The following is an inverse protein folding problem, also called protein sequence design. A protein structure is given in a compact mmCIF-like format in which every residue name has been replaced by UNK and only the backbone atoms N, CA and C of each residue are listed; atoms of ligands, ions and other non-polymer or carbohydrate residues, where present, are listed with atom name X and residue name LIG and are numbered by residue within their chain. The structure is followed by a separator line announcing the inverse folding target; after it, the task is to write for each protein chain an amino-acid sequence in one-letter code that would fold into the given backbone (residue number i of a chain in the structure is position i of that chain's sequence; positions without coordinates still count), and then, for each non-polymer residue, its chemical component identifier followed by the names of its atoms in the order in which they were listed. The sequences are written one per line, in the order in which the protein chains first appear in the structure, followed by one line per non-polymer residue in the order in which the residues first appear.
data_IF_005066717611
#
_entry.id   IF_005066717611
#
_cell.length_a   1.000
_cell.length_b   1.000
_cell.length_c   1.000
_cell.angle_alpha   90.00
_cell.angle_beta   90.00
_cell.angle_gamma   90.00
#
_symmetry.space_group_name_H-M   'P 1'
#
loop_
_entity.id
_entity.type
_entity.pdbx_description
1 polymer ?
#
# COMPACT_ATOMS: atom_id res chain seq x y z
N UNK A 1 -12.48 -58.76 -59.59
CA UNK A 1 -12.93 -57.28 -58.51
C UNK A 1 -11.42 -57.23 -57.83
N UNK A 2 -9.83 -56.89 -57.59
CA UNK A 2 -9.16 -56.65 -57.19
C UNK A 2 -9.06 -56.26 -55.83
N UNK A 3 -9.03 -56.96 -54.82
CA UNK A 3 -9.25 -56.24 -53.27
C UNK A 3 -7.65 -56.10 -52.91
N UNK A 4 -7.25 -54.97 -53.33
CA UNK A 4 -5.69 -54.43 -53.17
C UNK A 4 -5.55 -53.79 -51.51
N UNK A 5 -4.93 -55.13 -50.79
CA UNK A 5 -5.04 -55.38 -49.14
C UNK A 5 -4.21 -53.45 -49.07
N UNK A 6 -4.50 -52.35 -48.46
CA UNK A 6 -3.72 -51.18 -48.12
C UNK A 6 -2.15 -51.43 -48.03
N UNK A 7 -1.10 -51.03 -48.30
CA UNK A 7 0.31 -50.75 -48.45
C UNK A 7 0.27 -50.84 -46.62
N UNK A 8 1.00 -51.06 -45.64
CA UNK A 8 1.11 -50.98 -44.29
C UNK A 8 2.06 -50.11 -44.04
N UNK A 9 3.17 -49.26 -45.38
CA UNK A 9 3.31 -48.14 -44.97
C UNK A 9 2.52 -46.62 -45.04
N UNK A 10 1.60 -46.75 -45.45
CA UNK A 10 0.76 -45.99 -45.94
C UNK A 10 -0.40 -45.60 -44.35
N UNK A 11 -0.41 -46.55 -43.63
CA UNK A 11 -1.39 -47.16 -42.74
C UNK A 11 -0.51 -46.72 -41.01
N UNK A 12 0.68 -47.28 -41.70
CA UNK A 12 1.84 -46.23 -40.42
C UNK A 12 1.53 -44.70 -40.82
N UNK A 13 1.65 -43.95 -41.53
CA UNK A 13 1.53 -42.72 -41.94
C UNK A 13 0.54 -41.75 -41.59
N UNK A 14 -0.76 -42.65 -42.35
CA UNK A 14 -2.04 -41.84 -41.44
C UNK A 14 -1.76 -42.22 -40.09
N UNK A 15 -1.80 -43.11 -39.15
CA UNK A 15 -1.72 -42.83 -37.62
C UNK A 15 -0.53 -42.51 -37.18
N UNK A 16 0.30 -42.13 -37.92
CA UNK A 16 1.49 -40.80 -37.46
C UNK A 16 0.78 -39.45 -37.20
N UNK A 17 0.62 -39.02 -38.59
CA UNK A 17 -0.42 -37.65 -38.56
C UNK A 17 -1.51 -37.74 -37.38
N UNK A 18 -2.23 -38.67 -37.19
CA UNK A 18 -3.08 -38.41 -36.83
C UNK A 18 -2.72 -38.47 -35.01
N UNK A 19 -1.82 -39.45 -34.60
CA UNK A 19 -1.47 -39.14 -33.62
C UNK A 19 -0.11 -37.59 -33.12
N UNK A 20 0.14 -37.08 -34.10
CA UNK A 20 0.71 -35.56 -33.95
C UNK A 20 -0.06 -34.97 -33.43
N UNK A 21 -1.34 -34.58 -34.82
CA UNK A 21 -2.31 -33.63 -34.06
C UNK A 21 -2.84 -33.97 -33.23
N UNK A 22 -3.40 -35.30 -32.23
CA UNK A 22 -3.63 -35.46 -31.09
C UNK A 22 -2.44 -34.74 -29.77
N UNK A 23 -1.39 -35.14 -30.24
CA UNK A 23 -0.49 -34.75 -29.21
C UNK A 23 0.14 -33.19 -29.07
N UNK A 24 -0.66 -32.20 -30.01
CA UNK A 24 -0.57 -31.23 -30.28
C UNK A 24 -1.60 -30.17 -29.64
N UNK A 25 -3.06 -31.09 -29.50
CA UNK A 25 -4.34 -31.17 -29.10
C UNK A 25 -4.19 -30.94 -27.60
N UNK A 26 -3.39 -32.11 -27.42
CA UNK A 26 -2.90 -32.32 -25.65
C UNK A 26 -1.52 -31.57 -25.08
N UNK A 27 -0.59 -30.68 -26.22
CA UNK A 27 -0.38 -29.57 -25.25
C UNK A 27 -0.62 -28.41 -25.37
N UNK A 28 -1.86 -28.08 -26.28
CA UNK A 28 -2.09 -26.71 -26.16
C UNK A 28 -3.02 -26.90 -25.32
N UNK A 29 -3.81 -27.90 -24.60
CA UNK A 29 -4.57 -27.95 -23.81
C UNK A 29 -4.20 -27.92 -22.34
N UNK A 30 -3.10 -28.80 -22.70
CA UNK A 30 -1.72 -28.84 -20.91
C UNK A 30 -1.48 -26.81 -20.61
N UNK A 31 -1.16 -26.33 -21.41
CA UNK A 31 -0.92 -24.88 -21.97
C UNK A 31 -1.82 -24.53 -21.19
N UNK A 32 -3.05 -24.35 -21.94
CA UNK A 32 -4.34 -23.28 -21.38
C UNK A 32 -4.36 -23.76 -20.23
N UNK A 33 -4.79 -25.26 -19.70
CA UNK A 33 -4.97 -25.62 -18.28
C UNK A 33 -3.91 -25.21 -17.42
N UNK A 34 -2.77 -24.95 -17.66
CA UNK A 34 -1.66 -24.26 -16.93
C UNK A 34 -1.82 -22.55 -17.04
N UNK A 35 -2.06 -21.96 -17.96
CA UNK A 35 -2.34 -21.19 -17.92
C UNK A 35 -3.40 -20.22 -16.68
N UNK A 36 -4.87 -21.11 -17.01
CA UNK A 36 -6.02 -21.34 -16.24
C UNK A 36 -5.61 -20.86 -14.83
N UNK A 37 -4.98 -21.72 -14.35
CA UNK A 37 -4.30 -22.20 -13.01
C UNK A 37 -3.34 -20.39 -12.75
N UNK A 38 -2.40 -20.09 -13.38
CA UNK A 38 -1.68 -18.81 -13.23
C UNK A 38 -2.48 -18.04 -12.90
N UNK A 39 -3.60 -17.63 -13.76
CA UNK A 39 -4.91 -16.78 -13.76
C UNK A 39 -5.67 -17.10 -12.61
N UNK A 40 -5.98 -18.21 -12.55
CA UNK A 40 -7.14 -18.36 -11.45
C UNK A 40 -5.94 -18.18 -9.50
N UNK A 41 -4.95 -18.36 -9.84
CA UNK A 41 -4.26 -17.89 -8.70
C UNK A 41 -3.77 -16.49 -8.34
N UNK A 42 -3.41 -15.60 -9.27
CA UNK A 42 -3.79 -14.17 -9.37
C UNK A 42 -4.93 -13.30 -9.02
N UNK A 43 -5.86 -14.41 -9.61
CA UNK A 43 -7.26 -13.39 -9.54
C UNK A 43 -8.52 -13.92 -7.93
N UNK A 44 -7.31 -15.26 -7.11
CA UNK A 44 -8.10 -15.68 -6.13
C UNK A 44 -8.08 -14.31 -4.60
N UNK A 45 -9.00 -14.37 -3.87
CA UNK A 45 -9.10 -13.07 -2.94
C UNK A 45 -7.80 -12.93 -2.17
N UNK A 46 -7.51 -13.70 -1.57
CA UNK A 46 -5.97 -13.38 -1.44
C UNK A 46 -4.49 -13.96 -2.03
N UNK A 47 -4.78 -13.58 -3.13
CA UNK A 47 -3.36 -13.88 -4.34
C UNK A 47 -2.25 -12.68 -4.05
N UNK A 48 -0.86 -13.13 -4.29
CA UNK A 48 0.20 -12.66 -4.17
C UNK A 48 0.11 -11.31 -3.89
N UNK A 49 -0.68 -10.36 -4.96
CA UNK A 49 -1.01 -8.46 -4.58
C UNK A 49 -1.35 -8.51 -3.52
N UNK A 50 -2.46 -8.70 -3.02
CA UNK A 50 -3.18 -8.63 -1.93
C UNK A 50 -2.48 -9.07 -0.40
N UNK A 51 -1.01 -9.85 -0.51
CA UNK A 51 -0.31 -9.90 0.33
C UNK A 51 1.19 -8.67 0.25
N UNK A 52 1.47 -8.38 -1.02
CA UNK A 52 2.00 -7.40 -0.96
C UNK A 52 1.36 -6.24 -0.81
N UNK A 53 0.23 -5.78 -1.17
CA UNK A 53 0.22 -4.35 -0.48
C UNK A 53 -0.67 -4.65 1.35
N UNK A 54 -1.15 -6.04 1.60
CA UNK A 54 -0.84 -5.94 3.15
C UNK A 54 0.35 -5.29 3.96
N UNK A 55 1.34 -6.18 3.47
CA UNK A 55 2.29 -5.44 4.34
C UNK A 55 3.05 -3.66 3.62
N UNK A 56 2.45 -3.05 2.56
CA UNK A 56 2.38 -2.03 2.81
C UNK A 56 1.69 -0.70 3.51
N UNK A 57 0.70 -1.57 3.50
CA UNK A 57 -0.41 -0.97 4.58
C UNK A 57 -0.32 -1.24 6.13
N UNK A 58 0.07 -2.42 6.86
CA UNK A 58 0.77 -2.62 8.18
C UNK A 58 2.01 -1.65 8.42
N UNK A 59 2.78 -1.27 7.52
CA UNK A 59 4.22 -0.23 8.20
C UNK A 59 3.33 1.19 7.74
N UNK A 60 2.53 1.61 6.98
CA UNK A 60 2.26 2.49 6.74
C UNK A 60 1.33 2.89 8.09
N UNK A 61 0.52 2.23 8.51
CA UNK A 61 -0.15 1.94 10.03
C UNK A 61 0.58 2.03 11.45
N UNK A 62 1.98 1.19 11.11
CA UNK A 62 2.66 1.40 12.28
C UNK A 62 3.51 2.62 12.35
N UNK A 63 3.79 3.43 11.35
CA UNK A 63 4.56 4.76 11.18
C UNK A 63 3.11 5.88 11.86
N UNK A 64 2.06 5.57 11.04
CA UNK A 64 1.07 6.52 11.62
C UNK A 64 0.93 6.15 13.54
N UNK A 65 0.75 4.70 13.72
CA UNK A 65 0.72 4.66 15.44
C UNK A 65 1.81 5.42 15.98
N UNK A 66 3.39 5.06 15.06
CA UNK A 66 4.19 6.23 16.23
C UNK A 66 3.91 7.77 15.62
N UNK A 67 3.51 7.69 15.13
CA UNK A 67 3.16 9.54 14.79
C UNK A 67 2.12 9.99 15.82
N UNK A 68 0.89 9.55 15.89
CA UNK A 68 0.28 9.95 17.00
C UNK A 68 0.85 9.60 18.32
N UNK A 69 1.23 8.50 18.67
CA UNK A 69 1.89 8.68 19.99
C UNK A 69 2.46 9.63 20.46
N UNK A 70 3.81 10.18 19.59
CA UNK A 70 4.40 10.98 20.09
C UNK A 70 3.90 12.62 19.87
N UNK A 71 2.70 12.98 19.13
CA UNK A 71 1.84 13.95 19.19
C UNK A 71 0.82 13.69 20.43
N UNK A 72 0.46 12.34 21.04
CA UNK A 72 -0.09 12.69 22.44
C UNK A 72 0.55 12.41 23.66
N UNK A 73 2.22 12.52 23.37
CA UNK A 73 2.92 12.58 24.16
C UNK A 73 2.99 14.04 24.68
N UNK A 74 3.79 14.61 23.55
CA UNK A 74 3.64 15.91 23.06
C UNK A 74 1.99 17.14 23.75
N UNK A 75 1.47 16.58 23.34
CA UNK A 75 0.09 17.57 23.95
C UNK A 75 -0.40 17.24 24.87
N UNK A 76 -0.61 15.88 25.96
CA UNK A 76 0.33 15.13 27.68
C UNK A 76 0.75 16.32 27.94
N UNK A 77 2.05 16.73 27.64
CA UNK A 77 3.17 17.38 28.72
C UNK A 77 2.68 18.93 28.39
N UNK A 78 1.96 19.47 27.01
CA UNK A 78 1.62 20.70 27.35
C UNK A 78 0.27 20.83 28.31
N UNK A 79 -0.92 19.60 27.69
CA UNK A 79 -2.03 20.15 28.97
C UNK A 79 -1.28 19.74 30.69
N UNK A 80 -0.60 19.15 30.81
CA UNK A 80 -0.04 19.69 32.20
C UNK A 80 1.02 20.54 32.48
N UNK A 81 1.79 21.09 31.93
CA UNK A 81 2.73 22.83 31.66
C UNK A 81 1.17 23.60 32.20
N UNK A 82 0.04 23.50 31.33
CA UNK A 82 -1.29 24.24 31.27
C UNK A 82 -1.58 24.39 32.59
N UNK A 83 -2.04 23.20 33.43
CA UNK A 83 -2.73 23.26 34.36
C UNK A 83 -1.69 23.03 35.95
N UNK A 84 -0.10 22.78 35.66
CA UNK A 84 0.51 22.85 36.71
C UNK A 84 1.57 24.03 36.87
N UNK A 85 1.70 24.72 36.20
CA UNK A 85 2.69 26.12 36.01
C UNK A 85 1.98 27.21 35.70
N UNK A 86 2.03 27.86 36.25
CA UNK A 86 1.93 29.33 36.08
C UNK A 86 2.38 30.03 35.45
N UNK A 87 3.95 29.79 35.22
CA UNK A 87 5.06 30.43 34.38
C UNK A 87 4.59 30.14 32.96
N UNK A 88 4.26 28.72 32.52
CA UNK A 88 3.76 28.29 31.42
C UNK A 88 2.49 29.23 30.56
N UNK A 89 1.34 29.27 31.52
CA UNK A 89 0.05 30.29 31.49
C UNK A 89 0.43 31.81 31.24
N UNK A 90 1.70 32.20 32.27
CA UNK A 90 1.91 33.75 32.10
C UNK A 90 3.01 34.24 30.55
N UNK A 91 3.38 33.10 30.16
CA UNK A 91 4.03 32.98 29.08
C UNK A 91 3.23 33.76 27.57
N UNK A 92 2.25 32.61 27.73
CA UNK A 92 0.99 32.48 26.87
C UNK A 92 0.60 33.52 26.68
N UNK A 93 -0.10 33.95 27.99
CA UNK A 93 -0.51 34.85 27.83
C UNK A 93 -0.02 36.34 27.44
N UNK A 94 1.59 36.91 27.88
CA UNK A 94 1.97 37.92 27.08
C UNK A 94 2.19 37.44 25.69
N UNK A 95 2.74 36.70 25.39
CA UNK A 95 3.12 36.57 24.05
C UNK A 95 2.38 35.87 23.04
N UNK A 96 0.81 35.17 22.89
CA UNK A 96 0.34 34.69 22.27
C UNK A 96 -0.72 35.90 22.18
N UNK A 97 -1.56 36.09 23.29
CA UNK A 97 -2.92 37.03 23.87
C UNK A 97 -2.02 38.70 24.30
N UNK A 98 -0.85 38.89 24.07
CA UNK A 98 -0.50 40.70 24.42
C UNK A 98 -0.72 41.05 25.87
N UNK A 99 -1.21 39.86 26.77
CA UNK A 99 -2.19 40.28 28.01
C UNK A 99 -0.84 40.74 29.14
N UNK A 100 -1.55 41.61 29.83
CA UNK A 100 -0.36 42.04 30.81
C UNK A 100 -0.92 42.03 32.32
N UNK A 101 -0.22 42.06 33.30
CA UNK A 101 -0.81 41.90 34.60
C UNK A 101 -1.42 43.82 35.14
N UNK A 102 -2.08 43.86 36.28
CA UNK A 102 -2.38 44.86 36.27
C UNK A 102 -0.84 45.99 37.02
N UNK A 103 -0.88 47.21 36.52
CA UNK A 103 0.48 47.94 37.20
C UNK A 103 1.50 47.59 36.01
N UNK A 104 1.71 46.99 35.41
CA UNK A 104 2.51 46.87 34.58
C UNK A 104 2.24 48.18 33.12
N UNK A 105 4.33 48.18 32.93
CA UNK A 105 4.28 48.94 31.47
C UNK A 105 4.69 48.67 31.14
N UNK A 106 3.24 48.95 29.40
CA UNK A 106 4.04 48.32 28.28
C UNK A 106 5.00 49.10 27.67
N UNK A 107 5.72 48.32 26.76
CA UNK A 107 6.71 49.50 26.06
C UNK A 107 6.69 48.98 24.49
N UNK A 108 6.16 49.85 23.56
CA UNK A 108 5.92 49.69 22.43
C UNK A 108 6.90 50.20 21.27
N UNK A 109 7.49 49.39 19.85
CA UNK A 109 8.38 50.03 19.57
C UNK A 109 8.08 50.77 18.39
N UNK A 110 7.40 51.90 18.17
CA UNK A 110 6.91 52.28 16.94
C UNK A 110 8.38 52.81 16.35
N UNK A 111 8.92 51.76 15.08
CA UNK A 111 9.26 51.95 13.73
C UNK A 111 9.12 53.67 13.52
N UNK A 112 9.95 54.59 13.55
CA UNK A 112 10.02 55.81 13.46
C UNK A 112 10.30 55.71 11.68
N UNK A 113 8.86 55.65 10.86
CA UNK A 113 9.25 56.21 9.46
C UNK A 113 9.99 57.88 9.42
N UNK A 114 10.59 57.73 9.28
CA UNK A 114 11.37 59.09 8.90
C UNK A 114 10.87 59.44 7.27
N UNK A 115 9.85 60.32 6.87
CA UNK A 115 9.72 61.08 5.77
C UNK A 115 11.10 62.09 5.20
#
# INVERSE_FOLDING_TARGET
MNDSKPDNRDIKKEISEANKKRLKILLLASISFFIFIVIAAIFRDDGVIKVYHLNEKVDSLKNNISKLKKENEKLNTEVYALKNDSSYIEKIAREDLGLVKEGEIVFEFVENKKK
#
